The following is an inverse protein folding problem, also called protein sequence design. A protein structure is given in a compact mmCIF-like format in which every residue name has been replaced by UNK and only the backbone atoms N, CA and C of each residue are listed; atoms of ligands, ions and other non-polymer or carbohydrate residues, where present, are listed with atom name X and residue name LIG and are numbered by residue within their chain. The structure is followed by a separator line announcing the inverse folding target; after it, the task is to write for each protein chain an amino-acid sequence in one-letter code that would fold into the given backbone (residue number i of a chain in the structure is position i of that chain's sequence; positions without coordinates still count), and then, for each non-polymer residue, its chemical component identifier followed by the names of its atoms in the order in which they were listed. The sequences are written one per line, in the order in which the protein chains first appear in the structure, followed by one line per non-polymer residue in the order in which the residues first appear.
data_IF_236853483964
#
_entry.id   IF_236853483964
#
_cell.length_a   1.000
_cell.length_b   1.000
_cell.length_c   1.000
_cell.angle_alpha   90.00
_cell.angle_beta   90.00
_cell.angle_gamma   90.00
#
_symmetry.space_group_name_H-M   'P 1'
#
loop_
_entity.id
_entity.type
_entity.pdbx_description
1 polymer ?
#
# COMPACT_ATOMS: atom_id res chain seq x y z
N UNK A 1 15.19 17.87 -4.72
CA UNK A 1 14.62 16.86 -3.31
C UNK A 1 14.72 15.66 -3.65
N UNK A 2 15.96 14.62 -3.47
CA UNK A 2 16.58 13.48 -4.16
C UNK A 2 15.57 12.56 -2.72
N UNK A 3 14.90 11.98 -3.77
CA UNK A 3 13.94 11.26 -2.83
C UNK A 3 13.20 10.00 -3.94
N UNK A 4 12.69 8.47 -3.20
CA UNK A 4 11.78 7.63 -3.22
C UNK A 4 10.61 8.02 -3.69
N UNK A 5 9.92 7.42 -4.32
CA UNK A 5 8.23 7.36 -4.81
C UNK A 5 7.88 6.42 -4.80
N UNK A 6 6.71 6.04 -4.35
CA UNK A 6 5.26 5.28 -4.93
C UNK A 6 5.26 4.76 -6.76
N UNK A 7 5.66 4.31 -7.37
CA UNK A 7 5.63 3.90 -8.74
C UNK A 7 4.20 2.74 -9.06
N UNK A 8 3.95 1.65 -7.71
CA UNK A 8 3.29 1.13 -8.50
C UNK A 8 2.50 0.31 -6.91
N UNK A 9 2.27 -0.35 -6.55
CA UNK A 9 1.41 -1.03 -5.71
C UNK A 9 0.63 -2.59 -5.88
N UNK A 10 1.27 -3.60 -4.80
CA UNK A 10 1.42 -4.72 -4.99
C UNK A 10 0.52 -5.25 -4.16
N UNK A 11 -1.27 -6.08 -3.56
CA UNK A 11 -1.81 -6.25 -2.16
C UNK A 11 -1.61 -7.57 -2.48
N UNK A 12 -1.76 -8.29 -1.86
CA UNK A 12 -2.02 -9.75 -0.95
C UNK A 12 -3.03 -9.89 -0.04
N UNK A 13 -4.27 -10.55 -0.35
CA UNK A 13 -5.55 -10.45 0.38
C UNK A 13 -5.79 -12.21 0.60
N UNK A 14 -6.02 -12.47 1.51
CA UNK A 14 -6.58 -13.84 2.07
C UNK A 14 -8.18 -13.71 2.09
N UNK A 15 -9.54 -13.88 1.28
CA UNK A 15 -10.50 -13.78 1.78
C UNK A 15 -11.29 -14.66 2.69
N UNK A 16 -11.95 -14.36 3.07
CA UNK A 16 -12.95 -15.28 4.02
C UNK A 16 -13.07 -16.85 3.70
N UNK A 17 -13.34 -16.86 2.81
CA UNK A 17 -13.35 -18.28 2.37
C UNK A 17 -11.79 -18.84 1.83
N UNK A 18 -10.88 -18.34 1.93
CA UNK A 18 -9.47 -18.92 2.01
C UNK A 18 -9.17 -18.64 0.56
N UNK A 19 -9.27 -18.07 -0.30
CA UNK A 19 -8.88 -17.95 -1.42
C UNK A 19 -8.06 -16.75 -1.53
N UNK A 20 -6.94 -16.91 -2.38
CA UNK A 20 -6.01 -15.99 -2.19
C UNK A 20 -5.75 -14.82 -4.09
N UNK A 21 -6.04 -13.58 -3.24
CA UNK A 21 -5.72 -12.49 -4.56
C UNK A 21 -4.91 -12.15 -4.47
N UNK A 22 -3.82 -11.42 -5.64
CA UNK A 22 -3.27 -10.78 -5.95
C UNK A 22 -3.03 -9.66 -6.83
N UNK A 23 -3.09 -8.29 -6.43
CA UNK A 23 -3.37 -6.96 -6.76
C UNK A 23 -2.56 -6.46 -7.13
N UNK A 24 -2.49 -5.68 -8.42
CA UNK A 24 -1.74 -4.74 -9.05
C UNK A 24 -2.35 -3.39 -9.06
N UNK A 25 -1.54 -2.24 -8.73
CA UNK A 25 -1.74 -1.19 -9.68
C UNK A 25 -0.75 0.18 -9.20
N UNK A 26 -0.26 0.24 -10.98
CA UNK A 26 0.73 0.52 -11.31
C UNK A 26 0.77 2.27 -11.90
N UNK A 27 1.08 3.15 -11.41
CA UNK A 27 0.98 4.69 -12.13
C UNK A 27 1.85 4.90 -13.48
N UNK A 28 2.96 4.07 -13.81
CA UNK A 28 3.32 3.80 -15.41
C UNK A 28 3.11 3.35 -16.23
N UNK A 29 1.55 2.23 -16.07
CA UNK A 29 0.96 1.72 -16.62
C UNK A 29 0.03 2.79 -17.60
N UNK A 30 0.63 2.54 -19.17
CA UNK A 30 -0.90 3.61 -20.23
C UNK A 30 -1.97 2.95 -20.13
N UNK A 31 -2.30 1.57 -19.60
CA UNK A 31 -3.63 1.31 -20.15
C UNK A 31 -4.92 1.76 -18.40
N UNK A 32 -3.84 1.93 -17.70
CA UNK A 32 -4.64 2.73 -16.44
C UNK A 32 -5.40 1.52 -15.34
N UNK A 33 -5.11 0.42 -15.54
CA UNK A 33 -6.17 -0.58 -15.14
C UNK A 33 -5.45 -0.82 -13.75
N UNK A 34 -5.70 -1.88 -12.72
CA UNK A 34 -5.60 -2.64 -11.75
C UNK A 34 -5.89 -4.07 -12.78
N UNK A 35 -4.72 -5.30 -12.19
CA UNK A 35 -4.49 -6.30 -12.35
C UNK A 35 -4.71 -7.00 -10.65
N UNK A 36 -5.55 -7.83 -11.13
CA UNK A 36 -6.11 -9.22 -10.43
C UNK A 36 -6.24 -10.92 -10.84
N UNK A 37 -4.55 -10.98 -10.01
CA UNK A 37 -4.23 -12.66 -10.28
C UNK A 37 -4.85 -13.33 -8.89
N UNK A 38 -5.94 -14.79 -9.24
CA UNK A 38 -6.29 -15.47 -8.52
C UNK A 38 -5.74 -16.64 -9.50
N UNK A 39 -4.86 -17.89 -8.22
CA UNK A 39 -5.09 -19.16 -8.82
C UNK A 39 -5.78 -19.96 -9.50
N UNK A 40 -5.58 -20.68 -10.65
CA UNK A 40 -6.72 -21.36 -11.09
C UNK A 40 -7.64 -20.28 -12.33
N UNK A 41 -7.66 -19.47 -11.91
CA UNK A 41 -8.45 -18.23 -12.76
C UNK A 41 -7.65 -17.43 -14.09
N UNK A 42 -7.94 -16.77 -15.16
CA UNK A 42 -7.87 -15.68 -15.93
C UNK A 42 -7.24 -14.47 -15.17
N UNK A 43 -6.45 -13.90 -15.65
CA UNK A 43 -5.91 -12.57 -15.30
C UNK A 43 -7.37 -11.56 -15.25
N UNK A 44 -7.77 -10.48 -14.23
CA UNK A 44 -9.02 -9.93 -14.72
C UNK A 44 -8.61 -8.29 -14.51
N UNK A 45 -8.32 -7.43 -15.41
CA UNK A 45 -8.04 -6.02 -15.69
C UNK A 45 -9.11 -5.51 -15.39
N UNK A 46 -9.15 -4.25 -14.38
CA UNK A 46 -10.00 -3.47 -14.17
C UNK A 46 -9.98 -2.25 -14.30
N UNK A 47 -10.62 -1.37 -14.86
CA UNK A 47 -10.51 -0.02 -15.40
C UNK A 47 -11.54 0.61 -14.79
N UNK A 48 -11.96 1.91 -15.24
CA UNK A 48 -12.25 3.07 -14.42
C UNK A 48 -14.10 3.07 -14.57
N UNK A 49 -13.96 2.47 -15.39
CA UNK A 49 -15.42 1.75 -16.02
C UNK A 49 -16.18 0.96 -15.87
N UNK A 50 -15.50 0.18 -15.38
CA UNK A 50 -15.99 -1.29 -15.09
C UNK A 50 -16.75 -1.70 -14.04
N UNK A 51 -17.37 -2.61 -13.81
CA UNK A 51 -17.94 -2.70 -12.00
C UNK A 51 -17.54 -3.28 -11.63
N UNK A 52 -17.31 -3.22 -10.34
CA UNK A 52 -16.67 -3.44 -9.22
C UNK A 52 -16.46 -5.00 -9.44
N UNK A 53 -14.94 -5.54 -9.21
CA UNK A 53 -15.03 -7.15 -8.82
C UNK A 53 -15.44 -7.42 -7.48
N UNK A 54 -16.07 -8.22 -7.46
CA UNK A 54 -17.08 -9.11 -6.13
C UNK A 54 -15.73 -9.94 -6.18
N UNK A 55 -15.21 -10.75 -4.69
CA UNK A 55 -14.73 -11.81 -4.37
C UNK A 55 -14.88 -12.09 -2.77
N UNK A 56 -15.96 -12.94 -2.38
CA UNK A 56 -16.05 -12.98 -1.24
C UNK A 56 -16.31 -11.73 -0.51
N UNK A 57 -15.81 -11.37 0.67
CA UNK A 57 -15.83 -10.21 1.43
C UNK A 57 -14.93 -9.50 0.94
N UNK A 58 -14.42 -9.66 -0.45
CA UNK A 58 -13.40 -8.38 -0.88
C UNK A 58 -14.06 -7.64 -2.28
N UNK A 59 -13.80 -6.45 -2.14
CA UNK A 59 -14.61 -5.47 -3.55
C UNK A 59 -13.18 -4.59 -3.73
N UNK A 60 -13.05 -5.09 -5.27
CA UNK A 60 -12.05 -4.17 -6.13
C UNK A 60 -13.00 -3.21 -7.12
N UNK A 61 -12.17 -2.13 -6.59
CA UNK A 61 -12.83 -1.09 -7.70
C UNK A 61 -11.44 0.17 -8.18
N UNK A 62 -11.40 0.64 -9.80
CA UNK A 62 -10.62 1.23 -10.19
C UNK A 62 -11.55 2.62 -10.84
N UNK A 63 -11.34 3.98 -10.05
CA UNK A 63 -12.48 4.77 -10.05
C UNK A 63 -11.69 6.68 -10.26
N UNK A 64 -11.52 6.90 -11.08
CA UNK A 64 -11.34 8.40 -10.94
C UNK A 64 -9.43 7.95 -10.66
N UNK A 65 -8.89 7.37 -11.20
CA UNK A 65 -8.03 6.84 -11.38
C UNK A 65 -7.50 6.60 -9.59
N UNK A 66 -8.21 6.18 -8.73
CA UNK A 66 -8.39 5.15 -7.31
C UNK A 66 -8.61 3.98 -7.77
N UNK A 67 -7.88 3.04 -7.43
CA UNK A 67 -7.56 1.60 -7.16
C UNK A 67 -8.02 1.83 -5.76
N UNK A 68 -9.31 0.59 -5.58
CA UNK A 68 -9.06 0.83 -3.48
C UNK A 68 -9.79 -1.21 -3.92
N UNK A 69 -8.96 -1.46 -2.62
CA UNK A 69 -9.42 -2.54 -2.06
C UNK A 69 -10.16 -2.58 -0.87
N UNK A 70 -11.36 -3.05 -0.61
CA UNK A 70 -12.44 -3.06 0.30
C UNK A 70 -12.22 -4.87 0.71
N UNK A 71 -11.85 -5.11 2.14
CA UNK A 71 -12.08 -5.92 2.98
C UNK A 71 -13.02 -5.67 3.97
N UNK A 72 -14.37 -6.34 3.73
CA UNK A 72 -15.65 -6.38 4.76
C UNK A 72 -15.39 -5.95 5.90
N UNK A 73 -15.50 -5.92 6.42
CA UNK A 73 -15.20 -5.60 8.47
C UNK A 73 -13.70 -5.76 8.82
N UNK A 74 -12.72 -5.35 7.63
CA UNK A 74 -11.74 -5.63 8.40
C UNK A 74 -10.63 -3.98 7.73
N UNK A 75 -10.58 -4.09 6.44
CA UNK A 75 -9.11 -2.90 5.87
C UNK A 75 -9.86 -2.40 4.52
N UNK A 76 -9.68 -1.09 4.53
CA UNK A 76 -10.12 -0.59 3.16
C UNK A 76 -8.54 0.28 2.78
N UNK A 77 -7.76 -0.14 1.72
CA UNK A 77 -6.83 0.07 0.92
C UNK A 77 -7.40 0.77 -0.09
N UNK A 78 -6.49 2.19 -0.24
CA UNK A 78 -6.31 2.51 -1.76
C UNK A 78 -5.08 3.38 -2.18
N UNK A 79 -4.78 3.41 -3.64
CA UNK A 79 -4.04 3.77 -4.26
C UNK A 79 -4.58 4.54 -4.97
N UNK A 80 -4.26 6.14 -5.10
CA UNK A 80 -4.34 7.27 -5.87
C UNK A 80 -3.10 7.51 -7.16
N UNK A 81 -3.56 7.38 -8.58
CA UNK A 81 -2.35 7.69 -9.42
C UNK A 81 -2.55 9.63 -9.23
N UNK A 82 -1.77 10.43 -9.03
CA UNK A 82 -1.41 11.72 -8.29
C UNK A 82 0.26 12.12 -9.55
N UNK A 83 -0.28 13.68 -10.00
CA UNK A 83 1.05 14.24 -10.91
C UNK A 83 1.66 14.40 -9.68
N UNK A 84 3.07 14.08 -10.33
CA UNK A 84 4.66 14.50 -9.59
C UNK A 84 4.56 15.94 -8.83
N UNK A 85 4.83 16.51 -7.75
CA UNK A 85 4.81 17.69 -7.60
C UNK A 85 5.76 18.69 -8.50
N UNK A 86 5.18 20.27 -8.70
CA UNK A 86 6.05 20.56 -9.08
C UNK A 86 5.79 19.73 -11.08
N UNK A 87 4.63 19.76 -11.03
CA UNK A 87 4.39 19.12 -12.54
C UNK A 87 4.53 19.64 -14.14
N UNK A 88 4.75 20.78 -13.55
CA UNK A 88 4.90 22.17 -14.74
C UNK A 88 6.22 22.14 -15.15
N UNK A 89 7.27 21.98 -14.23
CA UNK A 89 8.75 21.43 -14.54
C UNK A 89 9.14 20.34 -15.67
N UNK A 90 9.90 20.62 -16.82
CA UNK A 90 10.16 19.94 -17.76
C UNK A 90 10.75 18.32 -17.12
N UNK A 91 10.93 18.94 -16.31
CA UNK A 91 11.44 17.53 -15.63
C UNK A 91 10.27 16.85 -14.90
N UNK A 92 9.24 16.74 -14.22
CA UNK A 92 8.54 16.51 -13.85
C UNK A 92 6.72 16.10 -14.67
N UNK A 93 7.10 16.68 -15.99
CA UNK A 93 5.74 16.71 -16.71
C UNK A 93 5.30 15.83 -17.19
N UNK A 94 4.66 15.06 -16.95
CA UNK A 94 3.65 13.80 -17.50
C UNK A 94 3.90 12.68 -16.49
N UNK A 95 4.93 13.03 -15.51
CA UNK A 95 5.44 11.81 -14.58
C UNK A 95 4.09 11.75 -13.53
N UNK A 96 3.99 10.38 -12.79
CA UNK A 96 2.72 9.82 -11.84
C UNK A 96 3.05 9.21 -11.04
N UNK A 97 3.25 9.35 -9.48
CA UNK A 97 2.72 8.64 -8.42
C UNK A 97 1.58 7.96 -7.88
N UNK A 98 1.99 7.04 -7.05
CA UNK A 98 1.27 6.59 -6.66
C UNK A 98 1.03 7.57 -5.18
N UNK A 99 -0.48 7.58 -4.30
CA UNK A 99 -0.91 8.15 -2.83
C UNK A 99 -1.28 7.59 -2.54
N UNK A 100 -1.03 6.22 -1.30
CA UNK A 100 -1.42 5.59 -0.54
C UNK A 100 -2.21 5.96 0.44
N UNK A 101 -3.08 5.15 0.81
CA UNK A 101 -4.54 5.20 2.20
C UNK A 101 -4.68 4.20 2.49
N UNK A 102 -4.43 3.71 3.77
CA UNK A 102 -4.94 2.63 4.40
C UNK A 102 -5.87 3.07 6.29
N UNK A 103 -7.19 2.50 5.79
CA UNK A 103 -8.01 2.79 6.83
C UNK A 103 -8.15 1.19 7.61
N UNK A 104 -8.94 1.08 8.60
CA UNK A 104 -9.34 -0.13 9.65
C UNK A 104 -10.99 0.67 9.22
N UNK A 105 -11.59 -0.82 9.11
CA UNK A 105 -13.04 -0.89 8.73
C UNK A 105 -13.25 -1.22 10.28
N UNK A 106 -12.87 -1.44 11.33
CA UNK A 106 -12.61 -1.98 12.70
C UNK A 106 -12.18 -1.75 13.86
N UNK A 107 -12.38 -1.83 15.35
CA UNK A 107 -11.55 -1.81 16.99
C UNK A 107 -10.34 -2.59 15.92
N UNK A 108 -8.81 -2.13 15.30
CA UNK A 108 -7.75 -2.79 14.97
C UNK A 108 -6.56 -2.42 16.35
N UNK A 109 -7.28 -1.48 17.13
CA UNK A 109 -6.57 -1.61 18.39
C UNK A 109 -6.82 -2.85 19.58
N UNK A 110 -7.89 -3.32 19.46
CA UNK A 110 -8.33 -4.44 20.33
C UNK A 110 -8.49 -5.87 19.67
N UNK A 111 -7.68 -5.85 18.15
CA UNK A 111 -7.89 -7.30 17.62
C UNK A 111 -7.24 -8.31 18.29
N UNK A 112 -7.34 -9.59 18.07
CA UNK A 112 -7.03 -10.62 19.16
C UNK A 112 -5.54 -10.69 18.44
N UNK A 113 -4.91 -10.57 17.30
CA UNK A 113 -3.74 -10.74 16.95
C UNK A 113 -3.61 -9.27 16.70
N UNK A 114 -2.49 -8.63 17.04
CA UNK A 114 -2.63 -7.08 16.78
C UNK A 114 -1.70 -6.40 15.08
N UNK A 115 -2.43 -5.70 14.79
CA UNK A 115 -1.59 -5.69 13.18
C UNK A 115 -0.32 -5.32 13.54
N UNK A 116 0.70 -5.33 12.27
CA UNK A 116 2.06 -5.20 12.45
C UNK A 116 2.17 -5.06 10.92
N UNK A 117 3.40 -4.75 10.48
CA UNK A 117 4.29 -3.37 9.38
C UNK A 117 4.21 -2.53 9.70
N UNK A 118 4.30 -1.90 8.28
CA UNK A 118 5.03 -0.40 8.54
C UNK A 118 3.52 0.39 9.25
N UNK A 119 2.29 0.26 8.88
CA UNK A 119 0.89 0.91 9.36
C UNK A 119 0.49 0.27 10.45
N UNK A 120 0.67 -0.81 10.52
CA UNK A 120 -0.07 -1.85 11.78
C UNK A 120 0.45 -2.07 12.52
N UNK A 121 1.93 -1.52 12.83
CA UNK A 121 2.26 -1.17 14.44
C UNK A 121 1.63 0.30 15.55
N UNK A 122 1.01 0.63 14.50
CA UNK A 122 0.40 1.97 14.98
C UNK A 122 -1.12 1.66 16.08
N UNK A 123 -1.28 0.45 15.90
CA UNK A 123 -2.42 -0.36 16.14
C UNK A 123 -2.06 -1.15 17.66
N UNK A 124 -1.11 -1.54 18.26
CA UNK A 124 -0.19 -2.49 18.75
C UNK A 124 -0.72 -2.22 20.07
N UNK A 125 -1.62 -0.83 20.42
CA UNK A 125 -2.14 -1.09 22.10
C UNK A 125 -2.05 -0.40 23.08
N UNK A 126 -0.13 -0.11 22.79
CA UNK A 126 0.55 0.28 23.81
C UNK A 126 0.33 1.67 24.15
N UNK A 127 -0.31 2.68 23.10
CA UNK A 127 -0.54 4.16 23.80
C UNK A 127 0.54 4.69 23.87
N UNK A 128 1.77 5.02 22.67
CA UNK A 128 2.93 4.76 22.65
C UNK A 128 3.43 5.65 21.31
N UNK A 129 3.05 6.92 21.34
CA UNK A 129 3.68 7.25 20.17
C UNK A 129 5.08 7.27 19.75
N UNK A 130 5.76 7.35 18.90
CA UNK A 130 6.81 6.76 19.30
C UNK A 130 7.82 7.92 17.79
N UNK A 131 8.63 8.99 17.71
CA UNK A 131 9.12 9.54 17.49
C UNK A 131 10.41 9.38 16.61
N UNK A 132 9.96 9.21 15.30
CA UNK A 132 11.16 8.81 14.19
C UNK A 132 12.12 9.83 14.00
N UNK A 133 12.80 9.95 13.72
CA UNK A 133 14.30 10.75 13.17
C UNK A 133 13.70 11.33 12.07
N UNK A 134 13.82 12.84 12.17
CA UNK A 134 13.27 13.49 11.04
C UNK A 134 14.73 13.75 10.10
N UNK A 135 14.47 14.15 8.62
CA UNK A 135 15.39 14.14 8.17
C UNK A 135 15.48 16.04 8.44
N UNK A 136 16.74 16.82 8.35
CA UNK A 136 17.09 17.75 8.71
C UNK A 136 16.55 19.01 7.61
N UNK A 137 15.96 19.74 8.36
CA UNK A 137 15.01 20.70 7.78
C UNK A 137 15.93 21.87 7.49
N UNK A 138 15.60 21.79 6.05
CA UNK A 138 16.81 23.43 5.26
C UNK A 138 16.24 23.49 3.77
N UNK A 139 16.21 24.95 4.09
CA UNK A 139 16.06 25.60 2.68
C UNK A 139 16.31 25.97 1.33
N UNK A 140 16.76 24.58 1.03
CA UNK A 140 17.62 24.40 -0.24
C UNK A 140 17.86 22.94 -0.45
N UNK A 141 18.18 22.34 -1.94
CA UNK A 141 18.31 20.55 -2.16
C UNK A 141 18.18 19.69 -1.10
N UNK A 142 17.19 18.76 -0.92
CA UNK A 142 17.54 17.86 0.28
C UNK A 142 17.36 16.36 -0.41
N UNK A 143 18.21 15.82 0.31
CA UNK A 143 18.10 14.26 0.12
C UNK A 143 17.65 13.28 1.24
N UNK A 144 16.77 12.41 1.38
CA UNK A 144 16.30 11.36 2.28
C UNK A 144 17.23 10.49 3.16
N UNK A 145 17.45 10.72 4.63
CA UNK A 145 18.01 10.03 5.19
C UNK A 145 17.58 9.06 6.18
N UNK A 146 17.18 9.64 6.80
CA UNK A 146 16.22 8.96 8.16
C UNK A 146 16.00 7.88 7.51
N UNK A 147 14.76 7.88 6.98
CA UNK A 147 14.23 5.98 6.03
C UNK A 147 13.54 5.80 7.36
N UNK A 148 12.73 5.83 7.96
CA UNK A 148 11.78 5.67 8.82
C UNK A 148 12.80 5.22 10.50
N UNK A 149 13.66 5.37 10.48
CA UNK A 149 14.30 5.22 11.74
C UNK A 149 13.96 5.82 13.07
N UNK A 150 13.42 4.79 14.30
CA UNK A 150 12.75 5.25 15.50
C UNK A 150 11.86 5.69 15.14
N UNK A 151 11.21 5.23 14.23
CA UNK A 151 9.16 5.54 13.49
C UNK A 151 8.37 3.87 13.17
N UNK A 152 9.86 2.93 12.91
CA UNK A 152 9.37 1.54 13.19
C UNK A 152 10.25 0.83 13.84
N UNK A 153 9.48 -0.67 13.93
CA UNK A 153 10.06 -1.26 14.78
C UNK A 153 10.98 -2.27 14.18
N UNK A 154 12.60 -2.10 14.33
CA UNK A 154 13.90 -2.43 13.65
C UNK A 154 14.39 -1.38 12.12
N UNK A 155 14.92 -1.99 11.40
CA UNK A 155 15.20 -1.34 10.18
C UNK A 155 14.55 -1.51 8.95
N UNK A 156 14.36 -0.08 8.20
CA UNK A 156 13.80 -0.60 7.00
C UNK A 156 13.84 -1.72 5.89
N UNK A 157 15.27 -1.58 6.12
CA UNK A 157 15.50 -3.13 5.67
C UNK A 157 14.57 -4.55 5.53
N UNK A 158 14.40 -4.83 7.24
CA UNK A 158 13.75 -5.91 7.63
C UNK A 158 12.15 -5.47 6.56
N UNK A 159 11.91 -4.97 6.49
CA UNK A 159 10.34 -4.50 5.19
C UNK A 159 10.38 -4.88 4.09
N UNK A 160 11.56 -4.92 3.72
CA UNK A 160 11.86 -5.32 1.90
C UNK A 160 11.42 -6.57 1.66
N UNK A 161 10.70 -6.72 0.67
CA UNK A 161 10.01 -7.97 0.03
C UNK A 161 11.10 -8.67 -1.09
N UNK A 162 11.04 -9.68 -1.10
CA UNK A 162 11.74 -9.90 -2.17
C UNK A 162 11.30 -10.13 -3.29
N UNK A 163 10.18 -10.28 -3.88
CA UNK A 163 8.93 -10.59 -4.40
C UNK A 163 7.73 -8.97 -4.32
N UNK A 164 7.54 -8.52 -5.92
CA UNK A 164 6.09 -7.92 -5.53
C UNK A 164 4.94 -8.47 -4.92
N UNK A 165 4.74 -9.83 -4.64
CA UNK A 165 3.52 -10.15 -4.00
C UNK A 165 4.25 -11.27 -3.14
N UNK A 166 5.66 -11.05 -2.52
CA UNK A 166 5.79 -11.85 -1.32
C UNK A 166 4.87 -10.75 -0.21
N UNK A 167 4.44 -11.93 0.76
CA UNK A 167 4.06 -11.62 2.21
C UNK A 167 4.92 -11.72 3.38
N UNK A 168 6.14 -12.44 2.54
CA UNK A 168 7.13 -12.67 3.78
C UNK A 168 8.26 -11.28 4.25
N UNK A 169 8.48 -10.94 5.33
CA UNK A 169 9.31 -9.72 5.83
C UNK A 169 9.81 -10.42 6.92
N UNK A 170 10.66 -9.71 8.04
CA UNK A 170 11.15 -9.56 9.54
C UNK A 170 9.90 -10.43 10.52
N UNK A 171 8.86 -9.03 10.42
CA UNK A 171 7.96 -8.58 10.89
C UNK A 171 6.41 -9.11 10.89
N UNK A 172 6.29 -9.69 9.86
CA UNK A 172 5.08 -10.13 9.03
C UNK A 172 4.41 -11.00 9.86
N UNK A 173 2.97 -10.76 9.93
CA UNK A 173 2.07 -11.57 10.35
C UNK A 173 1.30 -12.58 9.43
N UNK A 174 1.09 -11.78 8.24
CA UNK A 174 0.45 -12.40 7.07
C UNK A 174 -0.57 -14.16 7.37
N UNK A 175 0.42 -15.01 7.51
CA UNK A 175 0.17 -16.42 8.00
C UNK A 175 0.08 -16.48 9.46
N UNK A 176 0.11 -15.68 10.46
CA UNK A 176 -0.07 -15.92 12.06
C UNK A 176 -1.25 -16.10 12.05
N UNK A 177 -1.82 -17.67 11.92
CA UNK A 177 -3.05 -17.64 13.07
C UNK A 177 -3.20 -18.00 13.55
#
# INVERSE_FOLDING_TARGET
VHGTKMAAVYVVVQTNSGRRLHLEYNATSKDKHAAVYEATHPTIFLGEDDAPLLVDNVKVTVQSKKFTVRIDGKWLFSATRSAFPFGKLEANRKKQLIDLQVQALYDADHDVVAPHGIFGQAYDGDSTGVHGKRDLDRSAETTTSAQAEGAIEGHWSDYKLESPFSTYFKFSRFNSN
#
